data_IF_907059833258
#
_entry.id   IF_907059833258
#
_cell.length_a   1.000
_cell.length_b   1.000
_cell.length_c   1.000
_cell.angle_alpha   90.00
_cell.angle_beta   90.00
_cell.angle_gamma   90.00
#
_symmetry.space_group_name_H-M   'P 1'
#
loop_
_entity.id
_entity.type
_entity.pdbx_description
1 polymer ?
#
# COMPACT_ATOMS: atom_id res chain seq x y z
N UNK A 1 50.94 -43.21 -38.55
CA UNK A 1 49.70 -42.18 -38.61
C UNK A 1 50.43 -41.02 -39.02
N UNK A 2 49.45 -39.95 -39.46
CA UNK A 2 49.82 -38.61 -40.16
C UNK A 2 49.61 -37.90 -39.01
N UNK A 3 50.59 -36.89 -39.03
CA UNK A 3 51.39 -35.93 -38.24
C UNK A 3 50.39 -35.02 -38.07
N UNK A 4 49.58 -34.56 -39.15
CA UNK A 4 48.54 -33.55 -39.19
C UNK A 4 47.02 -33.60 -38.11
N UNK A 5 46.65 -35.27 -37.71
CA UNK A 5 46.17 -36.45 -37.15
C UNK A 5 46.06 -35.96 -35.78
N UNK A 6 47.60 -35.83 -35.75
CA UNK A 6 48.18 -36.18 -34.19
C UNK A 6 48.05 -34.52 -33.37
N UNK A 7 48.39 -33.15 -35.15
CA UNK A 7 48.33 -32.03 -34.54
C UNK A 7 46.86 -31.29 -33.92
N UNK A 8 45.98 -31.91 -35.05
CA UNK A 8 44.66 -31.52 -34.79
C UNK A 8 43.96 -32.02 -33.71
N UNK A 9 44.35 -33.52 -33.34
CA UNK A 9 43.61 -33.92 -32.06
C UNK A 9 44.58 -33.01 -30.65
N UNK A 10 45.61 -32.64 -30.54
CA UNK A 10 45.93 -31.29 -29.45
C UNK A 10 45.73 -30.00 -29.50
N UNK A 11 45.10 -30.06 -30.40
CA UNK A 11 44.51 -28.56 -30.82
C UNK A 11 43.34 -28.91 -30.42
N UNK A 12 42.32 -29.42 -31.13
CA UNK A 12 41.08 -30.00 -30.10
C UNK A 12 40.72 -30.29 -28.70
N UNK A 13 42.22 -30.78 -28.02
CA UNK A 13 41.74 -31.22 -26.91
C UNK A 13 42.21 -29.91 -26.17
N UNK A 14 42.97 -28.72 -26.48
CA UNK A 14 43.46 -27.58 -25.88
C UNK A 14 41.76 -26.58 -25.58
N UNK A 15 41.27 -26.80 -26.79
CA UNK A 15 40.08 -25.94 -26.69
C UNK A 15 39.40 -26.68 -26.07
N UNK A 16 38.78 -27.56 -26.02
CA UNK A 16 37.81 -28.46 -25.14
C UNK A 16 38.31 -28.26 -23.64
N UNK A 17 39.34 -28.37 -23.13
CA UNK A 17 39.38 -27.83 -21.96
C UNK A 17 39.43 -26.84 -21.08
N UNK A 18 39.63 -25.91 -22.19
CA UNK A 18 39.57 -24.11 -22.25
C UNK A 18 38.15 -23.91 -21.83
N UNK A 19 37.61 -24.73 -22.71
CA UNK A 19 35.99 -24.10 -22.63
C UNK A 19 35.51 -24.78 -21.21
N UNK A 20 35.54 -25.94 -21.13
CA UNK A 20 35.24 -26.69 -19.82
C UNK A 20 35.87 -25.71 -18.08
N UNK A 21 36.79 -25.49 -18.39
CA UNK A 21 37.49 -25.05 -17.14
C UNK A 21 36.55 -23.08 -16.95
N UNK A 22 36.48 -22.58 -18.20
CA UNK A 22 35.69 -21.15 -17.74
C UNK A 22 34.39 -22.06 -17.70
N UNK A 23 33.93 -22.81 -18.04
CA UNK A 23 32.27 -22.54 -17.89
C UNK A 23 31.61 -23.09 -16.42
N UNK A 24 32.95 -23.61 -15.88
CA UNK A 24 32.85 -24.68 -14.33
C UNK A 24 32.40 -23.23 -13.23
N UNK A 25 32.95 -22.29 -13.74
CA UNK A 25 32.79 -21.11 -12.57
C UNK A 25 31.13 -20.45 -12.67
N UNK A 26 30.75 -20.60 -13.89
CA UNK A 26 28.87 -20.23 -14.04
C UNK A 26 28.15 -21.09 -13.74
N UNK A 27 28.49 -22.32 -13.92
CA UNK A 27 27.25 -23.37 -14.04
C UNK A 27 27.56 -24.55 -12.16
N UNK A 28 26.80 -24.17 -11.71
CA UNK A 28 26.87 -24.84 -10.08
C UNK A 28 25.85 -24.36 -9.42
N UNK A 29 26.09 -25.24 -8.04
CA UNK A 29 25.32 -24.58 -6.97
C UNK A 29 25.72 -23.26 -6.33
N UNK A 30 27.03 -23.04 -6.41
CA UNK A 30 27.00 -21.38 -6.58
C UNK A 30 27.71 -20.37 -7.40
N UNK A 31 26.70 -20.38 -8.75
CA UNK A 31 26.77 -19.80 -9.90
C UNK A 31 26.20 -18.43 -9.38
N UNK A 32 26.91 -17.40 -10.00
CA UNK A 32 26.48 -16.00 -9.40
C UNK A 32 24.88 -15.90 -10.16
N UNK A 33 24.80 -16.49 -11.05
CA UNK A 33 23.42 -16.40 -11.87
C UNK A 33 22.28 -16.72 -10.91
N UNK A 34 22.50 -17.70 -9.72
CA UNK A 34 21.66 -17.62 -8.62
C UNK A 34 21.23 -17.24 -7.63
N UNK A 35 22.28 -15.84 -7.41
CA UNK A 35 22.37 -14.87 -6.65
C UNK A 35 21.39 -13.63 -6.77
N UNK A 36 20.96 -13.86 -8.31
CA UNK A 36 20.75 -12.91 -8.88
C UNK A 36 18.71 -12.81 -8.11
N UNK A 37 18.63 -11.79 -7.52
CA UNK A 37 17.19 -11.89 -6.69
C UNK A 37 16.41 -11.07 -7.95
N UNK A 38 14.96 -11.26 -7.92
CA UNK A 38 13.89 -10.76 -8.03
C UNK A 38 14.06 -8.83 -7.61
N UNK A 39 13.60 -8.02 -8.44
CA UNK A 39 13.97 -6.57 -8.11
C UNK A 39 12.84 -6.28 -7.12
N UNK A 40 11.34 -6.62 -6.68
CA UNK A 40 10.99 -6.52 -5.61
C UNK A 40 10.88 -7.75 -4.93
N UNK A 41 10.28 -7.46 -3.55
CA UNK A 41 10.26 -8.59 -2.53
C UNK A 41 9.82 -10.17 -3.03
N UNK A 42 10.51 -11.27 -2.71
CA UNK A 42 10.16 -12.32 -2.39
C UNK A 42 10.37 -12.94 -1.06
N UNK A 43 10.00 -14.21 -0.85
CA UNK A 43 9.87 -14.99 0.23
C UNK A 43 9.40 -16.13 0.23
N UNK A 44 9.71 -17.60 0.67
CA UNK A 44 9.22 -18.80 0.52
C UNK A 44 9.69 -19.49 2.25
N UNK A 45 7.84 -19.81 2.54
CA UNK A 45 8.38 -20.64 3.57
C UNK A 45 7.19 -22.00 3.56
N UNK A 46 7.99 -23.30 3.65
CA UNK A 46 7.61 -24.25 3.49
C UNK A 46 6.85 -24.37 2.35
N UNK A 47 5.49 -24.77 1.61
CA UNK A 47 5.13 -24.97 0.30
C UNK A 47 4.46 -23.41 0.06
N UNK A 48 4.82 -22.37 0.68
CA UNK A 48 4.21 -21.04 0.10
C UNK A 48 5.26 -20.23 -0.12
N UNK A 49 5.23 -19.75 -1.08
CA UNK A 49 5.90 -18.95 -1.97
C UNK A 49 5.27 -17.05 -2.53
N UNK A 50 5.85 -16.07 -1.88
CA UNK A 50 5.22 -14.98 -2.16
C UNK A 50 6.32 -14.46 -3.05
N UNK A 51 6.22 -13.95 -4.73
CA UNK A 51 6.98 -12.79 -5.14
C UNK A 51 6.30 -11.66 -5.41
N UNK A 52 6.95 -10.52 -5.79
CA UNK A 52 6.80 -9.28 -6.36
C UNK A 52 5.82 -8.57 -5.47
N UNK A 53 6.37 -8.67 -3.83
CA UNK A 53 5.04 -8.13 -2.93
C UNK A 53 5.55 -6.40 -3.05
N UNK A 54 4.97 -5.62 -3.21
CA UNK A 54 4.53 -4.44 -2.88
C UNK A 54 3.47 -3.80 -2.18
N UNK A 55 3.73 -2.37 -1.97
CA UNK A 55 2.87 -1.45 -1.07
C UNK A 55 2.61 -0.56 -2.23
N UNK A 56 1.50 -0.28 -2.66
CA UNK A 56 1.18 0.96 -3.83
C UNK A 56 0.22 1.79 -3.42
N UNK A 57 0.59 3.00 -2.91
CA UNK A 57 -0.08 4.16 -2.46
C UNK A 57 -0.90 4.99 -3.57
N UNK A 58 -1.27 6.26 -3.01
CA UNK A 58 -2.06 7.15 -3.71
C UNK A 58 -1.01 7.82 -4.72
N UNK A 59 -1.41 7.99 -6.15
CA UNK A 59 -0.43 9.00 -7.04
C UNK A 59 -0.10 10.12 -6.28
N UNK A 60 -0.77 11.04 -6.15
CA UNK A 60 -0.41 12.30 -5.43
C UNK A 60 -0.05 11.98 -4.35
N UNK A 61 0.90 12.76 -2.99
CA UNK A 61 1.33 12.66 -1.95
C UNK A 61 0.68 13.52 -1.14
N UNK A 62 -0.58 14.21 -1.13
CA UNK A 62 -1.33 14.74 -0.29
C UNK A 62 -2.66 13.91 0.12
N UNK A 63 -3.38 13.22 -0.66
CA UNK A 63 -4.75 12.33 -0.81
C UNK A 63 -3.99 11.80 0.67
N UNK A 64 -5.32 11.10 1.25
CA UNK A 64 -5.63 10.34 2.40
C UNK A 64 -6.12 8.77 2.02
N UNK A 65 -6.01 8.71 0.72
CA UNK A 65 -6.85 7.72 0.43
C UNK A 65 -6.26 6.53 0.60
N UNK A 66 -6.19 5.15 0.34
CA UNK A 66 -6.30 3.78 0.43
C UNK A 66 -4.95 3.46 -0.01
N UNK A 67 -4.35 2.41 0.71
CA UNK A 67 -3.14 2.02 -0.37
C UNK A 67 -3.63 0.31 -0.60
N UNK A 68 -2.85 0.09 -1.92
CA UNK A 68 -3.12 -1.74 -2.30
C UNK A 68 -1.99 -2.58 -2.24
N UNK A 69 -1.85 -3.48 -1.67
CA UNK A 69 -0.90 -4.36 -1.75
C UNK A 69 -0.96 -5.49 -3.06
N UNK A 70 -0.06 -5.21 -3.51
CA UNK A 70 0.17 -6.27 -4.63
C UNK A 70 1.18 -7.40 -4.82
N UNK A 71 1.03 -8.70 -5.24
CA UNK A 71 1.65 -9.81 -4.55
C UNK A 71 1.26 -11.05 -5.39
N UNK A 72 2.04 -11.86 -5.66
CA UNK A 72 1.64 -13.31 -6.40
C UNK A 72 2.51 -14.00 -5.65
N UNK A 73 1.49 -14.93 -5.38
CA UNK A 73 0.93 -15.81 -4.09
C UNK A 73 1.35 -17.15 -4.73
N UNK A 74 2.07 -18.35 -4.55
CA UNK A 74 2.56 -19.43 -5.31
C UNK A 74 1.89 -20.78 -3.49
N UNK A 75 1.51 -21.39 -4.01
CA UNK A 75 1.22 -22.99 -3.15
C UNK A 75 1.52 -24.18 -3.52
N UNK A 76 2.99 -24.52 -3.35
CA UNK A 76 3.97 -25.40 -4.49
C UNK A 76 3.13 -27.11 -3.29
N UNK A 77 2.86 -26.81 -2.84
CA UNK A 77 2.21 -28.01 -1.64
C UNK A 77 0.82 -28.66 -2.22
N UNK A 78 0.36 -29.74 -1.26
CA UNK A 78 -0.42 -30.69 -2.13
C UNK A 78 -2.12 -30.37 -1.23
N UNK A 79 -1.99 -29.42 -1.06
CA UNK A 79 -3.14 -29.16 -0.55
C UNK A 79 -3.55 -27.52 -0.73
N UNK A 80 -4.97 -26.90 -0.88
CA UNK A 80 -5.21 -25.39 -0.89
C UNK A 80 -4.94 -24.94 0.47
N UNK A 81 -4.58 -23.38 0.42
CA UNK A 81 -4.63 -22.96 1.83
C UNK A 81 -5.67 -21.31 1.78
N UNK A 82 -6.26 -20.71 2.11
CA UNK A 82 -6.77 -19.54 2.20
C UNK A 82 -5.83 -18.50 2.88
N UNK A 83 -5.71 -17.81 2.42
CA UNK A 83 -4.90 -16.12 2.81
C UNK A 83 -6.15 -15.19 4.04
N UNK A 84 -6.00 -15.53 4.98
CA UNK A 84 -7.10 -14.99 6.19
C UNK A 84 -6.80 -13.84 6.79
N UNK A 85 -5.09 -13.23 6.62
CA UNK A 85 -4.45 -11.85 6.82
C UNK A 85 -3.43 -11.39 6.42
N UNK A 86 -3.60 -9.88 5.93
CA UNK A 86 -2.46 -9.04 5.32
C UNK A 86 -2.22 -8.21 6.55
N UNK A 87 -1.14 -8.12 7.28
CA UNK A 87 -0.73 -7.14 7.88
C UNK A 87 0.42 -6.30 7.81
N UNK A 88 0.39 -5.09 7.93
CA UNK A 88 1.66 -4.12 8.01
C UNK A 88 1.97 -3.85 9.23
N UNK A 89 3.00 -4.20 9.59
CA UNK A 89 3.70 -3.79 10.38
C UNK A 89 3.84 -2.62 11.13
N UNK A 90 4.17 -2.02 12.03
CA UNK A 90 4.15 -0.86 12.74
C UNK A 90 3.41 0.53 12.28
N UNK A 91 2.02 -0.36 11.90
CA UNK A 91 1.05 0.55 11.80
C UNK A 91 -0.23 0.21 12.48
N UNK A 92 -0.04 -0.74 12.93
CA UNK A 92 -1.65 -1.68 13.56
C UNK A 92 -2.49 -2.09 12.72
N UNK A 93 -2.18 -1.75 10.64
CA UNK A 93 -3.81 -2.17 10.00
C UNK A 93 -3.67 -3.49 9.61
N UNK A 94 -4.58 -3.92 8.87
CA UNK A 94 -4.90 -5.10 8.36
C UNK A 94 -5.47 -4.70 6.64
N UNK A 95 -5.07 -5.48 5.56
CA UNK A 95 -5.47 -5.18 4.84
C UNK A 95 -6.95 -5.75 4.48
N UNK A 96 -7.68 -5.24 3.56
CA UNK A 96 -9.11 -6.03 3.40
C UNK A 96 -8.82 -6.68 2.11
N UNK A 97 -9.06 -7.81 2.40
CA UNK A 97 -8.70 -9.16 1.45
C UNK A 97 -10.14 -9.29 0.71
N UNK A 98 -10.39 -9.54 -0.64
CA UNK A 98 -11.37 -9.88 -1.49
C UNK A 98 -11.22 -10.44 -2.45
N UNK A 99 -11.35 -11.61 -2.92
CA UNK A 99 -11.49 -12.49 -3.93
C UNK A 99 -11.98 -11.66 -5.19
N UNK A 100 -11.51 -11.94 -6.35
CA UNK A 100 -11.04 -11.78 -7.87
C UNK A 100 -12.88 -12.39 -7.76
N UNK A 101 -13.90 -13.32 -7.82
CA UNK A 101 -14.79 -13.90 -7.89
C UNK A 101 -15.51 -14.00 -6.58
N UNK A 102 -16.71 -14.16 -6.61
CA UNK A 102 -17.71 -15.03 -5.71
C UNK A 102 -17.60 -13.92 -4.53
N UNK A 103 -17.79 -14.59 -3.26
CA UNK A 103 -17.90 -14.02 -1.86
C UNK A 103 -17.05 -15.17 -0.72
N UNK A 104 -16.51 -14.64 -0.27
CA UNK A 104 -15.54 -15.50 1.41
C UNK A 104 -14.14 -15.38 1.21
N UNK A 105 -13.15 -16.48 1.89
CA UNK A 105 -11.92 -16.26 1.72
C UNK A 105 -11.68 -16.31 0.48
N UNK A 106 -9.85 -15.59 0.66
CA UNK A 106 -8.76 -15.91 -0.49
C UNK A 106 -8.77 -17.12 -0.59
N UNK A 107 -8.75 -18.01 -1.59
CA UNK A 107 -8.28 -19.38 -1.46
C UNK A 107 -6.93 -19.44 -2.64
N UNK A 108 -5.95 -20.18 -1.76
CA UNK A 108 -4.78 -20.62 -3.45
C UNK A 108 -4.68 -21.87 -3.24
N UNK A 109 -4.75 -22.13 -4.85
CA UNK A 109 -4.76 -23.62 -5.32
C UNK A 109 -4.21 -24.47 -4.87
N UNK A 110 -3.87 -25.92 -4.76
CA UNK A 110 -2.57 -26.50 -4.42
C UNK A 110 -1.78 -26.63 -5.85
N UNK A 111 -0.51 -26.86 -5.93
CA UNK A 111 0.28 -26.59 -7.07
C UNK A 111 0.19 -25.47 -7.98
N UNK A 112 -0.67 -24.39 -7.67
CA UNK A 112 -0.58 -23.42 -8.36
C UNK A 112 -0.62 -21.65 -7.82
N UNK A 113 -1.28 -20.76 -8.16
CA UNK A 113 -0.78 -19.56 -7.69
C UNK A 113 -2.41 -18.69 -7.79
N UNK A 114 -2.02 -17.25 -7.03
CA UNK A 114 -2.83 -16.25 -6.70
C UNK A 114 -2.35 -15.01 -7.07
N UNK A 115 -2.40 -14.30 -7.93
CA UNK A 115 -2.48 -13.31 -8.08
C UNK A 115 -3.20 -12.00 -7.11
N UNK A 116 -2.52 -10.74 -6.27
CA UNK A 116 -3.40 -10.02 -5.53
C UNK A 116 -2.63 -8.38 -6.06
N UNK A 117 -3.80 -8.33 -6.00
CA UNK A 117 -3.37 -5.98 -6.72
C UNK A 117 -3.99 -6.08 -8.03
N UNK A 118 -4.07 -5.32 -8.80
CA UNK A 118 -3.92 -5.15 -10.04
C UNK A 118 -5.94 -5.49 -10.50
N UNK A 119 -6.56 -4.90 -11.86
CA UNK A 119 -7.72 -5.20 -12.27
C UNK A 119 -7.94 -6.54 -12.80
N UNK A 120 -9.09 -6.98 -12.59
CA UNK A 120 -9.50 -8.61 -12.43
C UNK A 120 -8.90 -9.42 -11.12
N UNK A 121 -8.13 -9.12 -10.76
CA UNK A 121 -7.49 -10.44 -9.48
C UNK A 121 -7.88 -10.25 -8.24
N UNK A 122 -7.83 -10.73 -6.80
CA UNK A 122 -8.12 -10.51 -5.66
C UNK A 122 -7.33 -9.02 -5.31
N UNK A 123 -8.05 -8.91 -4.46
CA UNK A 123 -7.76 -7.28 -3.95
C UNK A 123 -7.44 -7.18 -2.02
N UNK A 124 -6.31 -6.72 -2.12
CA UNK A 124 -5.80 -6.51 -0.60
C UNK A 124 -6.04 -4.80 -0.32
N UNK A 125 -6.75 -4.04 0.11
CA UNK A 125 -6.58 -2.23 0.18
C UNK A 125 -6.84 -2.31 1.77
N UNK A 126 -5.20 -1.53 1.82
CA UNK A 126 -5.17 -1.02 3.00
C UNK A 126 -5.57 0.29 3.84
N UNK A 127 -6.42 0.81 4.39
CA UNK A 127 -7.26 1.63 4.71
C UNK A 127 -6.43 2.98 5.45
N UNK A 128 -6.57 4.00 4.62
CA UNK A 128 -6.05 5.40 5.64
C UNK A 128 -4.71 5.32 5.40
N UNK A 129 -3.38 5.27 3.99
CA UNK A 129 -2.48 4.82 3.83
C UNK A 129 -1.18 5.55 4.45
N UNK A 130 -1.57 7.38 3.95
CA UNK A 130 -0.02 8.19 4.13
C UNK A 130 0.30 8.09 5.63
N UNK A 131 -0.13 7.97 6.80
CA UNK A 131 0.11 7.67 8.01
C UNK A 131 0.77 6.48 8.75
N UNK A 132 0.39 5.81 7.89
CA UNK A 132 0.60 4.29 8.23
C UNK A 132 1.82 3.57 6.74
N UNK A 133 2.26 4.17 5.82
CA UNK A 133 3.16 3.65 4.51
C UNK A 133 3.82 5.12 3.62
N UNK A 134 5.24 5.14 3.65
CA UNK A 134 5.89 6.30 2.84
C UNK A 134 6.76 5.83 1.98
N UNK A 135 6.26 6.47 0.45
CA UNK A 135 7.03 5.82 -0.45
C UNK A 135 8.71 5.87 -0.26
N UNK A 136 8.69 5.18 -0.57
CA UNK A 136 10.33 4.55 -0.82
C UNK A 136 11.02 3.50 0.49
N UNK A 137 10.10 3.80 1.20
CA UNK A 137 9.95 2.99 2.35
C UNK A 137 9.97 1.32 2.17
N UNK A 138 10.77 0.53 3.37
CA UNK A 138 10.49 -0.81 3.09
C UNK A 138 9.47 -1.22 3.75
N UNK A 139 8.38 -1.84 3.58
CA UNK A 139 7.78 -1.96 5.22
C UNK A 139 7.74 -3.46 5.56
N UNK A 140 7.72 -3.66 6.15
CA UNK A 140 7.42 -5.26 6.80
C UNK A 140 5.52 -5.60 6.67
N UNK A 141 5.53 -6.81 5.66
CA UNK A 141 4.55 -6.55 5.68
C UNK A 141 4.63 -8.63 6.10
N UNK A 142 3.18 -9.21 6.86
CA UNK A 142 2.74 -10.36 6.93
C UNK A 142 1.35 -11.45 6.41
N UNK A 143 1.66 -12.17 5.59
CA UNK A 143 0.22 -12.47 5.20
C UNK A 143 0.01 -13.77 5.92
N UNK A 144 -0.84 -13.94 6.42
CA UNK A 144 -1.14 -15.19 7.24
C UNK A 144 -2.16 -16.09 7.01
N UNK A 145 -1.65 -17.40 6.59
CA UNK A 145 -1.60 -18.62 5.80
C UNK A 145 -2.43 -19.54 6.79
N UNK A 146 -4.10 -20.02 6.50
CA UNK A 146 -4.66 -21.20 7.42
C UNK A 146 -3.88 -22.65 7.69
N UNK A 147 -2.66 -23.05 7.09
CA UNK A 147 -1.55 -24.21 7.80
C UNK A 147 -0.25 -23.45 7.69
N UNK A 148 0.16 -22.70 6.54
CA UNK A 148 1.57 -22.00 6.90
C UNK A 148 1.71 -21.05 8.09
N UNK A 149 0.92 -20.77 8.29
CA UNK A 149 0.76 -19.64 9.58
C UNK A 149 1.46 -18.59 9.01
N UNK A 150 2.29 -17.59 9.62
CA UNK A 150 2.38 -16.26 9.00
C UNK A 150 3.83 -16.59 8.58
N UNK A 151 3.86 -15.53 7.07
CA UNK A 151 4.76 -15.42 5.74
C UNK A 151 5.09 -13.95 6.12
N UNK A 152 6.53 -13.85 6.66
CA UNK A 152 6.47 -11.92 6.71
C UNK A 152 7.76 -11.93 5.35
N UNK A 153 7.57 -10.63 4.65
CA UNK A 153 8.84 -9.87 3.64
C UNK A 153 8.43 -8.71 3.96
N UNK A 154 9.90 -8.08 3.56
CA UNK A 154 9.55 -6.58 3.44
C UNK A 154 9.56 -5.98 2.20
N UNK A 155 8.66 -5.16 1.38
CA UNK A 155 7.58 -5.00 0.38
C UNK A 155 8.42 -3.39 0.43
N UNK A 156 8.85 -2.58 -1.08
CA UNK A 156 8.57 -1.71 -1.40
C UNK A 156 7.75 -0.71 -1.44
N UNK A 157 7.50 0.20 -0.73
CA UNK A 157 5.88 1.10 -1.23
C UNK A 157 6.47 2.25 -2.30
N UNK A 158 5.22 1.72 -2.92
CA UNK A 158 5.61 2.92 -4.46
C UNK A 158 4.35 3.75 -4.33
N UNK A 159 4.44 5.19 -5.03
CA UNK A 159 3.11 5.57 -5.76
C UNK A 159 2.47 4.77 -6.61
N UNK A 160 0.97 4.92 -7.13
CA UNK A 160 0.83 4.21 -8.22
C UNK A 160 0.78 5.31 -9.78
N UNK A 161 2.13 5.19 -9.92
CA UNK A 161 2.59 5.83 -10.76
C UNK A 161 3.12 5.23 -12.19
N UNK A 162 3.41 5.78 -13.27
CA UNK A 162 4.12 4.75 -14.79
C UNK A 162 3.67 3.49 -14.32
N UNK A 163 4.38 2.19 -14.21
CA UNK A 163 3.92 0.95 -14.37
C UNK A 163 2.77 0.75 -13.15
N UNK A 164 2.84 1.05 -11.77
CA UNK A 164 2.36 1.01 -11.11
C UNK A 164 0.92 1.36 -10.65
N UNK A 165 0.48 2.47 -12.09
CA UNK A 165 -0.73 3.17 -12.07
C UNK A 165 -2.00 1.72 -12.31
N UNK A 166 -1.67 0.72 -13.26
CA UNK A 166 -2.97 -0.24 -13.25
C UNK A 166 -2.80 -0.97 -12.11
N UNK A 167 -1.93 -1.14 -11.17
CA UNK A 167 -1.93 -2.06 -10.18
C UNK A 167 -2.37 -1.33 -8.22
N UNK A 168 -2.20 -0.07 -8.53
CA UNK A 168 -2.78 0.39 -7.88
C UNK A 168 -4.21 0.60 -7.15
N UNK A 169 -4.43 1.75 -5.74
CA UNK A 169 -5.65 1.81 -5.46
C UNK A 169 -6.41 2.63 -6.83
N UNK A 170 -7.60 2.21 -6.56
CA UNK A 170 -8.75 2.16 -7.37
C UNK A 170 -9.41 3.28 -7.57
N UNK A 171 -9.34 3.33 -6.06
CA UNK A 171 -10.49 4.72 -5.12
C UNK A 171 -9.70 5.64 -5.04
N UNK A 172 -8.96 6.57 -6.14
CA UNK A 172 -8.51 7.84 -6.01
C UNK A 172 -8.84 9.18 -5.41
N UNK A 173 -8.90 9.49 -4.34
CA UNK A 173 -9.95 10.39 -3.82
C UNK A 173 -8.90 11.72 -4.45
N UNK A 174 -10.16 12.79 -4.98
CA UNK A 174 -9.70 14.00 -5.60
C UNK A 174 -8.70 14.90 -5.08
N UNK A 175 -7.94 15.52 -5.30
CA UNK A 175 -6.71 16.23 -4.69
C UNK A 175 -7.06 17.16 -4.36
N UNK A 176 -7.18 18.12 -3.39
CA UNK A 176 -7.82 19.46 -2.88
C UNK A 176 -7.17 20.16 -4.22
N UNK A 177 -8.01 20.89 -4.31
CA UNK A 177 -7.64 21.89 -5.39
C UNK A 177 -6.64 22.87 -4.92
N UNK A 178 -5.71 23.23 -5.19
CA UNK A 178 -4.95 24.44 -4.78
C UNK A 178 -5.60 25.66 -5.37
N UNK A 179 -5.73 26.18 -4.23
CA UNK A 179 -6.75 27.68 -4.59
C UNK A 179 -6.28 28.61 -5.55
N UNK A 180 -6.36 28.26 -6.63
CA UNK A 180 -6.14 29.61 -7.58
C UNK A 180 -5.37 30.91 -7.04
N UNK A 181 -4.64 31.86 -7.77
CA UNK A 181 -4.24 32.49 -7.24
C UNK A 181 -5.36 34.00 -7.66
N UNK A 182 -6.00 34.40 -6.22
CA UNK A 182 -7.50 35.61 -6.95
C UNK A 182 -6.48 36.64 -7.95
N UNK A 183 -7.08 36.81 -9.07
CA UNK A 183 -6.52 37.78 -9.97
C UNK A 183 -6.96 39.13 -9.82
N UNK A 184 -6.04 40.27 -8.87
CA UNK A 184 -6.16 40.85 -8.71
C UNK A 184 -6.48 42.09 -9.69
N UNK A 185 -7.66 42.46 -10.57
CA UNK A 185 -7.92 43.10 -11.69
C UNK A 185 -8.57 43.62 -10.84
N UNK A 186 -8.30 45.44 -10.28
CA UNK A 186 -8.74 46.78 -10.97
C UNK A 186 -8.71 47.09 -11.68
N UNK A 187 -10.02 47.62 -12.81
CA UNK A 187 -9.97 48.96 -12.40
C UNK A 187 -11.57 50.01 -12.98
N UNK A 188 -11.97 50.66 -13.09
CA UNK A 188 -13.48 51.17 -12.42
C UNK A 188 -14.07 51.56 -14.27
N UNK A 189 -15.59 51.66 -13.93
CA UNK A 189 -15.75 52.54 -14.68
C UNK A 189 -17.50 53.37 -13.97
N UNK A 190 -17.74 54.40 -13.44
CA UNK A 190 -19.01 54.76 -12.84
C UNK A 190 -19.89 55.90 -13.59
N UNK A 191 -21.27 55.42 -13.95
CA UNK A 191 -22.09 56.73 -13.44
C UNK A 191 -23.72 56.48 -13.83
N UNK A 192 -24.37 56.79 -12.57
CA UNK A 192 -25.38 57.01 -11.78
C UNK A 192 -26.09 58.22 -12.90
N UNK A 193 -27.58 58.52 -13.44
CA UNK A 193 -28.92 57.98 -12.04
C UNK A 193 -30.16 57.54 -12.57
N UNK A 194 -30.89 56.84 -11.70
CA UNK A 194 -32.60 56.77 -12.19
C UNK A 194 -33.22 56.40 -11.06
N UNK A 195 -34.22 57.67 -10.05
CA UNK A 195 -34.96 57.31 -9.26
C UNK A 195 -36.37 57.85 -9.45
N UNK A 196 -37.28 58.02 -8.06
CA UNK A 196 -37.26 57.02 -6.64
C UNK A 196 -38.38 56.75 -6.78
N UNK A 197 -38.80 55.68 -5.26
CA UNK A 197 -40.39 55.64 -5.23
C UNK A 197 -39.95 55.41 -4.00
N UNK A 198 -40.92 55.95 -2.83
CA UNK A 198 -40.88 56.33 -1.47
C UNK A 198 -41.92 55.00 -1.18
N UNK A 199 -41.10 54.75 0.47
CA UNK A 199 -42.38 54.90 1.91
C UNK A 199 -41.74 53.69 2.96
N UNK A 200 -41.03 53.94 3.81
CA UNK A 200 -41.30 54.08 4.94
C UNK A 200 -42.28 53.17 5.62
N UNK A 201 -41.71 52.57 6.72
CA UNK A 201 -41.15 53.43 7.99
C UNK A 201 -40.95 52.49 9.48
N UNK A 202 -40.05 52.30 10.17
CA UNK A 202 -39.72 51.79 11.51
C UNK A 202 -38.63 51.77 12.04
N UNK A 203 -38.02 52.66 13.03
CA UNK A 203 -36.80 52.79 13.73
C UNK A 203 -37.23 52.93 15.34
N UNK A 204 -36.39 52.79 15.87
CA UNK A 204 -35.10 51.31 16.81
C UNK A 204 -35.66 51.78 18.37
N UNK A 205 -34.84 51.31 19.34
CA UNK A 205 -33.69 51.17 20.46
C UNK A 205 -34.43 50.07 21.95
N UNK A 206 -33.27 50.07 22.49
CA UNK A 206 -33.45 49.19 23.36
C UNK A 206 -32.03 48.39 23.49
N UNK A 207 -31.14 49.49 24.65
CA UNK A 207 -30.07 49.72 25.33
C UNK A 207 -29.88 48.96 26.82
N UNK A 208 -29.25 48.47 27.22
CA UNK A 208 -28.68 48.41 28.56
C UNK A 208 -28.33 47.46 29.24
N UNK A 209 -27.36 46.83 29.83
CA UNK A 209 -26.47 46.84 30.44
C UNK A 209 -26.86 45.95 32.19
N UNK A 210 -26.13 45.76 32.83
CA UNK A 210 -25.41 45.06 33.93
C UNK A 210 -26.32 44.04 34.56
N UNK A 211 -25.62 42.75 35.00
CA UNK A 211 -24.76 42.75 36.14
C UNK A 211 -25.47 42.78 37.48
N UNK A 212 -25.24 41.51 38.24
CA UNK A 212 -25.36 41.55 39.65
C UNK A 212 -24.69 40.36 40.22
N UNK A 213 -23.35 40.24 41.01
CA UNK A 213 -23.16 38.95 41.09
C UNK A 213 -24.29 38.72 42.90
N UNK A 214 -23.91 37.19 43.73
CA UNK A 214 -24.45 37.04 44.22
C UNK A 214 -24.58 35.50 44.97
N UNK A 215 -23.68 34.93 45.85
CA UNK A 215 -23.41 33.74 46.76
C UNK A 215 -25.02 33.52 47.32
N UNK A 216 -24.45 31.96 47.68
CA UNK A 216 -25.16 30.81 48.39
C UNK A 216 -25.23 29.35 47.85
N UNK A 217 -23.97 28.28 47.92
CA UNK A 217 -23.78 28.37 49.60
C UNK A 217 -24.43 26.76 49.94
N UNK A 218 -24.02 25.62 50.81
CA UNK A 218 -24.15 24.08 51.17
C UNK A 218 -25.16 23.30 49.78
N UNK A 219 -24.13 21.89 49.43
CA UNK A 219 -23.89 21.32 50.02
C UNK A 219 -25.10 20.13 50.35
N UNK A 220 -24.77 18.85 49.87
CA UNK A 220 -24.30 17.31 50.37
C UNK A 220 -23.93 16.23 49.25
N UNK A 221 -23.64 15.48 50.29
CA UNK A 221 -22.50 14.05 49.62
C UNK A 221 -23.57 13.45 49.12
N UNK A 222 -23.39 12.00 47.82
CA UNK A 222 -22.72 10.98 48.56
C UNK A 222 -22.38 10.13 47.46
N UNK A 223 -20.57 9.73 47.78
CA UNK A 223 -20.42 8.75 47.16
C UNK A 223 -21.07 7.24 47.13
N UNK A 224 -20.67 5.96 46.89
CA UNK A 224 -20.53 4.45 47.56
C UNK A 224 -20.21 4.18 46.15
N UNK A 225 -19.05 3.15 46.47
CA UNK A 225 -18.70 2.29 45.65
C UNK A 225 -19.38 1.14 45.86
N UNK A 226 -19.06 0.23 45.16
CA UNK A 226 -18.84 -1.55 45.61
C UNK A 226 -18.25 -2.29 44.52
N UNK A 227 -17.22 -2.82 45.47
CA UNK A 227 -16.01 -3.40 44.39
C UNK A 227 -16.32 -5.36 45.45
N UNK A 228 -15.61 -6.13 44.49
CA UNK A 228 -15.06 -7.46 45.05
C UNK A 228 -15.76 -8.59 45.41
N UNK A 229 -14.98 -9.36 44.67
CA UNK A 229 -15.68 -10.75 45.83
C UNK A 229 -15.30 -12.09 44.67
N UNK A 230 -14.23 -12.77 45.07
CA UNK A 230 -13.60 -13.97 44.45
C UNK A 230 -13.89 -14.54 43.33
#
# INVERSE_FOLDING_TARGET
>A
MSSSLRRGALAAAAIAFSIASLAACGAGNNAQTLEIEPDNAATAVGDIKIQNAVVITQPDLESTGPAVISATVFNNGRTAQTLDSITVADTGKTAEIKPAEGSGKLTIPAGGSVVIGGKGNASATLPSSREAVRDGNAQKITFGFSKTGDVSLRAFVVPAESYFSEWGPSDIPATPAASAPATEGTEPSETVPGSPAESATGTPAGEATAADEATGTDAEATASESAGGH
#
